data_IF_293750097007
#
_entry.id   IF_293750097007
#
_cell.length_a   1.000
_cell.length_b   1.000
_cell.length_c   1.000
_cell.angle_alpha   90.00
_cell.angle_beta   90.00
_cell.angle_gamma   90.00
#
_symmetry.space_group_name_H-M   'P 1'
#
loop_
_entity.id
_entity.type
_entity.pdbx_description
1 polymer ?
#
# COMPACT_ATOMS: atom_id res chain seq x y z
N UNK A 1 4.58 -5.80 7.57
CA UNK A 1 5.12 -7.21 7.08
C UNK A 1 6.04 -6.91 5.70
N UNK A 2 6.96 -7.73 5.97
CA UNK A 2 8.54 -7.44 4.91
C UNK A 2 8.86 -6.49 4.66
N UNK A 3 8.96 -5.19 5.35
CA UNK A 3 9.68 -3.59 5.24
C UNK A 3 10.88 -3.65 5.05
N UNK A 4 11.65 -4.92 4.63
CA UNK A 4 13.07 -4.56 4.45
C UNK A 4 13.06 -4.82 3.02
N UNK A 5 11.74 -5.32 2.33
CA UNK A 5 11.80 -5.96 0.59
C UNK A 5 11.91 -4.56 0.05
N UNK A 6 11.83 -3.01 0.85
CA UNK A 6 11.10 -1.68 0.16
C UNK A 6 12.82 -1.38 -0.57
N UNK A 7 14.08 -2.27 -0.15
CA UNK A 7 15.48 -2.20 -0.50
C UNK A 7 16.40 -3.01 -0.82
N UNK A 8 15.87 -4.33 -1.27
CA UNK A 8 16.35 -5.50 -1.39
C UNK A 8 15.32 -6.59 -2.45
N UNK A 9 15.60 -7.10 -3.09
CA UNK A 9 14.78 -8.30 -3.62
C UNK A 9 14.42 -9.10 -2.79
N UNK A 10 13.19 -9.77 -2.52
CA UNK A 10 12.64 -10.36 -1.71
C UNK A 10 11.87 -11.34 -1.87
N UNK A 11 10.61 -11.15 -2.11
CA UNK A 11 9.60 -12.69 -2.42
C UNK A 11 9.92 -12.72 -4.33
N UNK A 12 10.50 -11.67 -5.36
CA UNK A 12 10.82 -11.84 -6.34
C UNK A 12 11.40 -13.00 -6.19
N UNK A 13 12.33 -13.44 -5.52
CA UNK A 13 13.83 -14.26 -5.88
C UNK A 13 13.15 -15.35 -6.08
N UNK A 14 11.60 -16.31 -5.05
CA UNK A 14 11.59 -17.78 -5.00
C UNK A 14 12.06 -18.38 -4.53
N UNK A 15 13.12 -17.63 -3.43
CA UNK A 15 13.72 -18.02 -2.10
C UNK A 15 12.90 -19.10 -1.66
N UNK A 16 12.83 -20.33 -0.81
CA UNK A 16 12.28 -20.80 -0.25
C UNK A 16 12.50 -20.01 1.35
N UNK A 17 13.62 -19.84 1.54
CA UNK A 17 13.61 -19.46 2.65
C UNK A 17 13.56 -17.99 3.09
N UNK A 18 13.62 -16.88 1.99
CA UNK A 18 12.93 -15.57 2.00
C UNK A 18 11.36 -16.13 2.44
N UNK A 19 10.56 -16.98 1.49
CA UNK A 19 9.06 -17.11 1.69
C UNK A 19 8.99 -17.56 2.93
N UNK A 20 9.74 -18.74 3.83
CA UNK A 20 9.31 -19.46 4.85
C UNK A 20 9.32 -18.19 6.18
N UNK A 21 10.18 -17.49 5.81
CA UNK A 21 10.68 -16.21 6.65
C UNK A 21 9.03 -15.30 6.49
N UNK A 22 8.64 -15.09 5.38
CA UNK A 22 7.80 -14.01 5.18
C UNK A 22 5.97 -14.87 5.48
N UNK A 23 6.13 -15.79 6.07
CA UNK A 23 5.27 -16.36 6.29
C UNK A 23 5.15 -16.70 8.03
N UNK A 24 6.79 -16.58 8.34
CA UNK A 24 6.49 -16.65 10.10
C UNK A 24 6.23 -14.95 10.51
N UNK A 25 7.05 -14.07 9.57
CA UNK A 25 6.11 -12.74 9.88
C UNK A 25 4.55 -12.81 9.81
N UNK A 26 4.20 -13.50 9.18
CA UNK A 26 2.47 -13.65 8.60
C UNK A 26 2.07 -13.68 10.28
N UNK A 27 2.56 -15.39 10.95
CA UNK A 27 2.73 -15.15 12.02
C UNK A 27 2.75 -14.64 13.17
N UNK A 28 3.77 -13.80 13.39
CA UNK A 28 4.21 -12.88 14.20
C UNK A 28 2.87 -11.95 14.54
N UNK A 29 2.55 -11.05 12.59
CA UNK A 29 1.80 -9.95 13.40
C UNK A 29 0.23 -10.45 13.92
N UNK A 30 -0.10 -11.54 13.58
CA UNK A 30 -1.24 -12.64 14.25
C UNK A 30 -0.91 -12.17 16.13
N UNK A 31 0.44 -12.41 16.47
CA UNK A 31 0.29 -12.34 18.09
C UNK A 31 0.06 -10.83 17.91
N UNK A 32 0.97 -9.62 17.28
CA UNK A 32 0.62 -8.42 17.45
C UNK A 32 -0.48 -7.79 17.24
N UNK A 33 -1.16 -8.24 16.03
CA UNK A 33 -2.59 -7.74 15.88
C UNK A 33 -3.57 -7.90 17.26
N UNK A 34 -3.50 -8.86 18.02
CA UNK A 34 -4.15 -9.43 18.84
C UNK A 34 -4.13 -8.57 20.02
N UNK A 35 -3.13 -8.19 20.30
CA UNK A 35 -2.44 -6.92 20.74
C UNK A 35 -3.04 -5.52 20.58
N UNK A 36 -2.94 -5.06 19.59
CA UNK A 36 -2.89 -3.74 19.28
C UNK A 36 -4.82 -3.24 18.20
N UNK A 37 -5.17 -4.45 19.03
CA UNK A 37 -6.46 -4.58 17.54
C UNK A 37 -5.84 -4.16 15.67
N UNK A 38 -5.06 -4.26 15.54
CA UNK A 38 -4.95 -3.59 14.06
C UNK A 38 -5.30 -5.16 13.24
N UNK A 39 -5.96 -4.61 12.54
CA UNK A 39 -6.30 -5.49 10.66
C UNK A 39 -5.93 -5.15 9.77
N UNK A 40 -5.31 -4.79 9.38
CA UNK A 40 -4.52 -4.39 8.07
C UNK A 40 -2.82 -4.62 8.61
N UNK A 41 -2.44 -5.15 7.54
CA UNK A 41 -0.80 -5.03 7.37
C UNK A 41 -0.31 -5.04 6.08
N UNK A 42 0.72 -4.05 6.18
CA UNK A 42 1.21 -3.26 5.03
C UNK A 42 2.49 -4.59 4.76
N UNK A 43 1.91 -4.58 3.28
CA UNK A 43 3.23 -5.64 2.69
C UNK A 43 3.98 -4.83 1.57
N UNK A 44 4.98 -4.76 1.41
CA UNK A 44 6.09 -4.41 0.73
C UNK A 44 6.79 -5.93 -0.24
N UNK A 45 6.66 -5.59 -1.60
CA UNK A 45 6.69 -7.16 -2.31
C UNK A 45 8.62 -7.74 -2.22
N UNK A 46 9.36 -6.50 -2.17
CA UNK A 46 10.61 -6.54 -2.99
C UNK A 46 10.67 -6.11 -3.77
N UNK A 47 12.20 -5.40 -4.38
CA UNK A 47 13.00 -5.38 -5.79
C UNK A 47 12.67 -5.98 -6.61
N UNK A 48 12.42 -6.18 -7.99
CA UNK A 48 13.19 -6.62 -9.16
C UNK A 48 14.01 -7.75 -8.77
N UNK A 49 14.43 -8.77 -8.64
CA UNK A 49 15.51 -10.07 -8.62
C UNK A 49 15.69 -9.73 -10.17
N UNK A 50 17.40 -9.92 -9.91
CA UNK A 50 18.07 -10.26 -11.18
C UNK A 50 18.11 -11.37 -11.54
N UNK A 51 18.11 -11.86 -13.08
CA UNK A 51 18.28 -12.82 -13.44
C UNK A 51 17.13 -13.83 -13.80
N UNK A 52 15.99 -13.42 -12.72
CA UNK A 52 14.64 -14.24 -12.60
C UNK A 52 14.10 -13.64 -13.62
N UNK A 53 13.04 -13.92 -14.52
CA UNK A 53 11.92 -13.95 -15.45
C UNK A 53 11.03 -13.04 -15.12
N UNK A 54 10.32 -11.54 -15.41
CA UNK A 54 9.34 -10.97 -14.50
C UNK A 54 8.02 -12.23 -13.90
N UNK A 55 7.75 -12.83 -15.47
CA UNK A 55 6.70 -14.01 -14.79
C UNK A 55 7.03 -14.78 -13.73
N UNK A 56 8.22 -15.49 -13.78
CA UNK A 56 8.62 -16.33 -12.61
C UNK A 56 8.56 -15.19 -11.43
N UNK A 57 8.87 -14.14 -11.31
CA UNK A 57 8.83 -13.32 -10.13
C UNK A 57 7.21 -13.06 -9.72
N UNK A 58 6.42 -12.81 -10.47
CA UNK A 58 5.15 -12.60 -10.38
C UNK A 58 4.74 -13.86 -9.93
N UNK A 59 4.78 -15.35 -10.70
CA UNK A 59 4.60 -16.48 -9.49
C UNK A 59 5.12 -16.14 -8.10
N UNK A 60 6.72 -16.38 -8.23
CA UNK A 60 6.80 -16.05 -6.54
C UNK A 60 5.96 -15.04 -5.60
N UNK A 61 6.10 -14.28 -6.02
CA UNK A 61 5.12 -13.40 -5.27
C UNK A 61 3.89 -13.25 -4.52
N UNK A 62 2.89 -14.34 -6.12
CA UNK A 62 1.78 -14.69 -5.82
C UNK A 62 1.61 -15.87 -4.62
N UNK A 63 2.61 -16.61 -5.13
CA UNK A 63 2.67 -18.24 -4.18
C UNK A 63 3.07 -17.58 -2.50
N UNK A 64 3.87 -16.63 -2.23
CA UNK A 64 3.93 -15.85 -0.99
C UNK A 64 3.00 -15.30 -0.56
N UNK A 65 2.54 -14.77 -1.03
CA UNK A 65 1.28 -14.02 -0.74
C UNK A 65 0.01 -14.99 -0.42
N UNK A 66 -0.44 -16.27 -1.32
CA UNK A 66 -1.36 -17.42 -0.77
C UNK A 66 -0.72 -17.95 0.45
N UNK A 67 0.13 -18.21 0.45
CA UNK A 67 0.48 -18.65 1.84
C UNK A 67 0.37 -18.16 2.99
N UNK A 68 0.90 -16.65 2.83
CA UNK A 68 0.53 -15.57 4.21
C UNK A 68 -0.43 -15.45 4.44
N UNK A 69 -1.63 -15.23 3.08
CA UNK A 69 -3.22 -15.31 3.44
C UNK A 69 -3.72 -16.25 4.10
N UNK A 70 -3.10 -17.32 4.19
CA UNK A 70 -3.85 -18.62 4.31
C UNK A 70 -3.56 -18.43 6.12
N UNK A 71 -2.91 -17.71 6.57
CA UNK A 71 -2.43 -17.71 8.16
C UNK A 71 -3.09 -16.68 8.41
N UNK A 72 -3.22 -15.25 7.87
CA UNK A 72 -4.22 -14.37 8.16
C UNK A 72 -5.38 -15.00 8.28
N UNK A 73 -5.71 -15.06 7.14
CA UNK A 73 -7.56 -15.61 6.91
C UNK A 73 -8.04 -16.02 8.38
N UNK A 74 -8.02 -16.93 8.72
CA UNK A 74 -8.49 -17.76 9.85
C UNK A 74 -8.64 -16.56 11.14
N UNK A 75 -7.60 -15.57 11.08
CA UNK A 75 -8.14 -14.32 12.30
C UNK A 75 -8.72 -13.01 11.64
N UNK A 76 -9.02 -13.27 10.27
CA UNK A 76 -9.96 -11.82 9.83
C UNK A 76 -8.52 -10.67 9.96
N UNK A 77 -7.52 -11.13 9.45
CA UNK A 77 -6.56 -9.82 9.31
C UNK A 77 -6.48 -9.87 7.92
N UNK A 78 -5.95 -8.69 7.09
CA UNK A 78 -5.68 -8.55 5.71
C UNK A 78 -4.45 -8.12 5.37
N UNK A 79 -3.55 -8.30 4.59
CA UNK A 79 -2.34 -7.71 3.98
C UNK A 79 -3.12 -6.93 2.86
N UNK A 80 -2.19 -5.74 3.24
CA UNK A 80 -2.27 -4.82 1.99
C UNK A 80 -1.17 -4.76 1.70
N UNK A 81 -1.06 -4.71 0.04
CA UNK A 81 0.39 -4.62 -0.37
C UNK A 81 0.43 -3.49 -1.31
N UNK A 82 1.58 -2.90 -1.19
CA UNK A 82 1.71 -1.35 -1.15
C UNK A 82 2.20 -1.30 -2.77
N UNK A 83 1.91 -0.82 -3.69
CA UNK A 83 2.60 -0.26 -4.85
C UNK A 83 3.43 1.08 -4.86
N UNK A 84 4.57 0.75 -5.15
CA UNK A 84 5.75 1.80 -4.72
C UNK A 84 6.47 2.47 -6.14
N UNK A 85 6.31 3.92 -6.15
CA UNK A 85 7.33 4.72 -6.81
C UNK A 85 8.83 4.68 -7.27
N UNK A 86 9.44 4.40 -8.61
CA UNK A 86 10.42 4.19 -9.19
C UNK A 86 11.44 5.58 -8.56
N UNK A 87 10.61 6.68 -7.99
CA UNK A 87 11.41 8.06 -7.48
C UNK A 87 12.12 7.60 -6.24
N UNK A 88 11.46 7.11 -5.55
CA UNK A 88 11.90 6.77 -3.71
C UNK A 88 12.39 5.48 -3.71
N UNK A 89 11.63 4.72 -4.07
CA UNK A 89 12.07 3.41 -3.60
C UNK A 89 12.33 2.39 -5.73
N UNK A 90 13.43 2.78 -6.54
CA UNK A 90 14.21 1.99 -7.14
C UNK A 90 14.18 1.13 -7.38
N UNK A 91 13.44 -0.04 -8.81
CA UNK A 91 13.51 -1.09 -8.58
C UNK A 91 12.52 -1.84 -8.09
N UNK A 92 11.71 -1.44 -7.93
CA UNK A 92 10.02 -2.14 -6.91
C UNK A 92 9.78 -3.04 -7.63
N UNK A 93 9.41 -3.91 -7.10
CA UNK A 93 8.54 -4.85 -8.35
C UNK A 93 7.32 -4.66 -8.56
N UNK A 94 6.37 -4.59 -7.54
CA UNK A 94 5.00 -4.02 -6.94
C UNK A 94 4.75 -2.48 -7.16
N UNK A 95 4.44 -1.89 -8.55
CA UNK A 95 4.39 -0.32 -9.10
C UNK A 95 2.90 0.44 -9.57
N UNK A 96 2.21 -1.08 -9.95
CA UNK A 96 1.15 -0.11 -11.44
C UNK A 96 0.01 -0.75 -10.92
N UNK A 97 -1.27 -0.03 -10.63
CA UNK A 97 -2.60 -0.65 -10.44
C UNK A 97 -2.89 -1.67 -11.07
N UNK A 98 -2.52 -1.72 -12.42
CA UNK A 98 -3.21 -2.85 -13.11
C UNK A 98 -2.61 -4.15 -12.47
N UNK A 99 -1.24 -3.97 -12.53
CA UNK A 99 -0.61 -5.25 -12.23
C UNK A 99 -0.71 -5.84 -10.30
N UNK A 100 -1.61 -5.09 -9.73
CA UNK A 100 -1.96 -4.84 -8.75
C UNK A 100 -2.92 -5.65 -8.28
N UNK A 101 -4.07 -5.49 -9.31
CA UNK A 101 -5.13 -5.99 -9.85
C UNK A 101 -4.82 -7.33 -9.99
N UNK A 102 -3.76 -7.60 -10.74
CA UNK A 102 -3.52 -8.90 -11.56
C UNK A 102 -3.18 -10.08 -10.42
N UNK A 103 -2.34 -9.39 -9.48
CA UNK A 103 -2.25 -10.31 -8.30
C UNK A 103 -3.27 -10.54 -7.51
N UNK A 104 -4.02 -10.01 -7.37
CA UNK A 104 -4.85 -9.64 -6.26
C UNK A 104 -6.12 -10.94 -7.13
N UNK A 105 -6.33 -11.04 -7.80
CA UNK A 105 -7.56 -11.69 -8.55
C UNK A 105 -6.48 -13.29 -8.58
N UNK A 106 -5.31 -13.08 -8.79
CA UNK A 106 -4.12 -14.69 -8.94
C UNK A 106 -4.03 -14.86 -7.71
N UNK A 107 -4.21 -14.29 -6.44
CA UNK A 107 -4.09 -14.60 -5.36
C UNK A 107 -5.48 -15.15 -4.33
N UNK A 108 -6.05 -14.25 -5.12
CA UNK A 108 -7.49 -15.05 -4.80
C UNK A 108 -8.27 -15.17 -3.36
N UNK A 109 -7.83 -14.06 -2.34
CA UNK A 109 -8.18 -14.35 -0.70
C UNK A 109 -8.75 -12.96 -0.37
N UNK A 110 -9.98 -12.88 0.70
CA UNK A 110 -10.06 -11.45 1.22
C UNK A 110 -8.67 -11.46 2.15
N UNK A 111 -7.92 -11.58 2.61
CA UNK A 111 -6.49 -11.44 3.36
C UNK A 111 -5.89 -10.93 2.33
N UNK A 112 -5.72 -10.91 1.22
CA UNK A 112 -4.95 -10.23 0.10
C UNK A 112 -5.58 -9.01 -0.62
N UNK A 113 -5.06 -7.83 -0.61
CA UNK A 113 -6.07 -6.62 -1.05
C UNK A 113 -4.59 -5.67 -1.18
N UNK A 114 -5.01 -3.90 -1.99
CA UNK A 114 -4.18 -3.36 -2.00
C UNK A 114 -4.09 -1.62 -1.19
N UNK A 115 -3.09 -1.49 -0.65
CA UNK A 115 -2.97 -0.82 0.21
C UNK A 115 -2.90 0.76 -1.00
N UNK A 116 -3.33 1.52 -1.10
CA UNK A 116 -3.67 2.52 -2.13
C UNK A 116 -2.92 3.82 -1.91
N UNK A 117 -1.65 4.00 -1.61
CA UNK A 117 -0.77 5.40 -1.53
C UNK A 117 -0.66 6.16 -2.28
N UNK A 118 -1.50 7.50 -2.32
CA UNK A 118 -1.81 7.94 -3.36
C UNK A 118 -0.44 9.18 -3.53
N UNK A 119 0.42 8.95 -2.82
CA UNK A 119 1.59 9.91 -3.28
C UNK A 119 2.07 8.98 -4.47
N UNK A 120 2.07 7.78 -4.09
CA UNK A 120 3.36 6.82 -4.90
C UNK A 120 2.37 6.66 -6.26
N UNK A 121 1.26 6.56 -6.48
CA UNK A 121 0.41 6.34 -7.33
C UNK A 121 0.54 7.65 -8.39
N UNK A 122 0.33 8.58 -7.91
CA UNK A 122 0.54 10.38 -8.48
C UNK A 122 1.85 10.51 -9.33
N UNK A 123 3.09 10.22 -8.26
CA UNK A 123 4.37 9.83 -9.14
C UNK A 123 4.32 8.82 -10.01
N UNK A 124 3.84 7.59 -10.50
CA UNK A 124 3.75 6.45 -11.45
C UNK A 124 3.15 6.83 -12.48
N UNK A 125 1.82 6.75 -11.85
CA UNK A 125 0.62 7.02 -13.40
C UNK A 125 -0.01 7.83 -13.30
N UNK A 126 -0.16 8.48 -12.29
CA UNK A 126 -1.12 10.05 -11.98
C UNK A 126 -2.32 9.23 -12.25
N UNK A 127 -3.41 10.43 -13.35
CA UNK A 127 -4.99 9.57 -12.92
C UNK A 127 -5.60 8.83 -11.99
N UNK A 128 -5.47 9.32 -10.50
CA UNK A 128 -5.82 8.70 -9.69
C UNK A 128 -7.06 7.87 -9.36
N UNK A 129 -7.88 8.95 -9.88
CA UNK A 129 -9.59 8.22 -9.79
C UNK A 129 -10.01 7.66 -10.41
N UNK A 130 -9.50 7.14 -11.94
CA UNK A 130 -9.59 6.67 -12.88
C UNK A 130 -8.93 4.87 -12.34
N UNK A 131 -7.82 4.95 -11.97
CA UNK A 131 -6.79 4.04 -11.38
C UNK A 131 -7.97 3.46 -10.11
N UNK A 132 -8.13 4.45 -8.89
CA UNK A 132 -8.46 4.35 -8.11
C UNK A 132 -9.98 3.41 -8.48
N UNK A 133 -10.70 3.51 -9.42
CA UNK A 133 -12.20 3.34 -9.54
C UNK A 133 -12.06 1.66 -10.20
N UNK A 134 -10.72 1.36 -10.98
CA UNK A 134 -10.43 0.43 -11.58
C UNK A 134 -10.01 -0.68 -10.56
N UNK A 135 -9.74 -0.22 -9.29
CA UNK A 135 -9.62 -1.39 -7.83
C UNK A 135 -9.75 -1.11 -6.89
N UNK A 136 -10.89 -0.66 -6.70
CA UNK A 136 -11.72 -0.17 -5.77
C UNK A 136 -11.89 -1.01 -4.72
N UNK A 137 -12.35 -2.22 -5.83
CA UNK A 137 -13.00 -3.54 -4.56
C UNK A 137 -12.14 -4.14 -4.29
N UNK A 138 -10.65 -3.75 -4.21
CA UNK A 138 -9.50 -4.54 -3.61
C UNK A 138 -8.92 -3.33 -3.30
N UNK A 139 -9.21 -2.34 -2.60
CA UNK A 139 -8.54 -1.15 -1.74
C UNK A 139 -9.42 -1.24 -0.59
N UNK A 140 -8.80 -1.63 0.56
CA UNK A 140 -9.46 -1.05 2.16
C UNK A 140 -9.16 -0.50 2.78
N UNK A 141 -7.47 0.10 2.24
CA UNK A 141 -6.98 0.98 3.08
C UNK A 141 -6.05 1.82 1.67
N UNK A 142 -6.02 3.57 2.26
CA UNK A 142 -5.92 4.75 1.66
C UNK A 142 -4.99 5.11 2.37
N UNK A 143 -3.32 5.63 1.88
CA UNK A 143 -2.48 6.41 2.29
C UNK A 143 -2.28 7.49 1.22
N UNK A 144 -1.91 8.86 1.87
CA UNK A 144 -2.12 10.11 1.55
C UNK A 144 -0.75 10.57 1.56
N UNK A 145 -0.18 11.60 0.64
CA UNK A 145 0.86 12.23 0.63
C UNK A 145 1.09 13.42 -0.63
N UNK A 146 1.33 14.43 -0.80
CA UNK A 146 0.85 15.56 -1.49
C UNK A 146 2.48 15.30 -2.41
N UNK A 147 2.06 15.28 -4.38
CA UNK A 147 3.10 15.34 -5.01
C UNK A 147 3.08 16.33 -5.75
N UNK A 148 4.44 16.93 -5.74
CA UNK A 148 5.37 16.98 -5.17
C UNK A 148 5.69 17.39 -3.92
N UNK A 149 6.85 16.59 -3.26
CA UNK A 149 7.45 17.19 -2.17
C UNK A 149 6.87 15.82 -0.79
N UNK A 150 6.00 15.10 -0.66
CA UNK A 150 5.42 13.99 0.09
C UNK A 150 4.86 14.96 1.56
N UNK A 151 4.24 15.57 1.63
CA UNK A 151 3.88 16.21 2.87
C UNK A 151 2.25 16.24 2.73
N UNK A 152 1.51 17.36 3.38
CA UNK A 152 -0.06 17.16 3.83
C UNK A 152 -0.61 17.74 2.57
N UNK A 153 -2.04 17.38 2.20
CA UNK A 153 -2.30 18.14 1.25
C UNK A 153 -2.83 19.41 1.54
N UNK A 154 -3.09 19.90 0.20
CA UNK A 154 -2.65 21.17 -0.55
C UNK A 154 -1.20 22.17 -0.82
N UNK A 155 0.30 21.18 -0.28
CA UNK A 155 1.62 21.45 -0.49
C UNK A 155 1.82 20.95 -2.08
N UNK A 156 1.33 20.42 -2.78
CA UNK A 156 1.82 19.89 -4.27
C UNK A 156 0.52 20.00 -5.21
N UNK A 157 0.53 19.49 -6.18
CA UNK A 157 -0.37 19.40 -7.41
C UNK A 157 -1.72 18.69 -7.31
N UNK A 158 -2.11 17.45 -6.29
CA UNK A 158 -2.96 16.79 -5.88
C UNK A 158 -4.74 17.51 -5.78
N UNK A 159 -5.37 17.69 -6.28
CA UNK A 159 -6.49 18.29 -5.64
C UNK A 159 -7.28 17.11 -4.82
N UNK A 160 -6.76 16.90 -3.41
CA UNK A 160 -7.68 16.28 -2.35
C UNK A 160 -8.61 16.47 -2.30
N UNK A 161 -9.41 17.70 -2.56
CA UNK A 161 -10.56 17.94 -2.08
C UNK A 161 -11.86 17.12 -3.52
N UNK A 162 -11.28 17.32 -4.54
CA UNK A 162 -11.70 15.98 -5.23
C UNK A 162 -11.89 14.28 -5.03
N UNK A 163 -10.40 14.04 -4.59
CA UNK A 163 -10.23 12.84 -4.70
C UNK A 163 -11.24 12.47 -3.16
N UNK A 164 -10.82 12.72 -2.25
CA UNK A 164 -11.67 12.96 -1.00
C UNK A 164 -12.99 12.74 -1.53
N UNK A 165 -14.14 13.93 -2.25
CA UNK A 165 -15.53 13.72 -2.31
C UNK A 165 -15.41 12.78 -3.43
N UNK A 166 -14.79 12.23 -3.78
CA UNK A 166 -14.97 11.39 -4.70
C UNK A 166 -14.90 9.72 -3.80
N UNK A 167 -14.00 9.62 -3.25
CA UNK A 167 -14.13 8.74 -2.21
C UNK A 167 -15.09 8.47 -0.99
N UNK A 168 -15.64 9.28 -0.60
CA UNK A 168 -16.84 9.66 0.27
C UNK A 168 -18.02 8.95 -0.73
N UNK A 169 -18.27 9.60 -1.86
CA UNK A 169 -19.09 9.44 -2.36
C UNK A 169 -19.32 8.26 -3.65
N UNK A 170 -18.55 7.58 -3.25
CA UNK A 170 -18.15 5.85 -3.35
C UNK A 170 -18.78 5.52 -1.94
N UNK A 171 -18.64 5.97 -1.11
CA UNK A 171 -19.26 4.99 0.40
C UNK A 171 -18.14 4.71 1.21
N UNK A 172 -16.89 5.18 0.87
CA UNK A 172 -15.38 5.07 1.77
C UNK A 172 -15.78 5.59 3.33
N UNK A 173 -16.03 4.42 4.13
CA UNK A 173 -15.70 4.72 5.20
C UNK A 173 -14.48 4.10 6.34
N UNK A 174 -13.54 3.73 5.94
CA UNK A 174 -12.65 3.35 6.48
C UNK A 174 -11.26 4.46 6.71
N UNK A 175 -9.72 4.34 7.16
CA UNK A 175 -9.45 4.94 8.06
C UNK A 175 -8.54 5.39 6.18
N UNK A 176 -7.86 6.87 6.57
CA UNK A 176 -6.85 7.70 5.86
C UNK A 176 -5.56 7.58 6.35
N UNK A 177 -4.81 6.90 6.54
CA UNK A 177 -3.35 6.81 6.73
C UNK A 177 -2.48 8.33 6.19
N UNK A 178 -2.02 8.86 6.61
CA UNK A 178 -1.20 10.19 6.99
C UNK A 178 0.27 10.19 6.48
N UNK A 179 0.70 9.40 5.83
CA UNK A 179 1.71 8.79 5.49
C UNK A 179 2.85 9.48 4.66
N UNK A 180 2.64 10.69 5.30
CA UNK A 180 4.38 11.94 4.54
C UNK A 180 4.45 12.34 6.14
N UNK A 181 5.76 13.64 5.07
CA UNK A 181 5.72 14.13 6.04
C UNK A 181 5.31 15.91 6.23
N UNK A 182 5.73 16.31 7.28
CA UNK A 182 4.91 17.67 7.47
C UNK A 182 6.08 19.21 6.79
N UNK A 183 4.91 20.03 6.05
CA UNK A 183 5.55 21.42 5.46
C UNK A 183 6.48 22.11 6.18
N UNK A 184 5.89 22.39 7.67
CA UNK A 184 6.36 23.06 8.72
C UNK A 184 6.05 21.88 10.24
N UNK A 185 7.60 22.62 10.76
CA UNK A 185 7.58 21.88 11.82
C UNK A 185 7.31 22.52 13.40
N UNK A 186 7.65 22.57 14.24
CA UNK A 186 6.51 22.75 15.37
C UNK A 186 4.58 22.56 15.79
N UNK A 187 4.69 23.42 17.04
CA UNK A 187 3.00 23.51 17.01
C UNK A 187 2.47 24.09 15.59
N UNK A 188 2.81 25.13 15.43
CA UNK A 188 2.24 25.97 14.25
C UNK A 188 1.77 24.76 12.81
N UNK A 189 3.30 23.93 12.64
CA UNK A 189 3.09 22.74 11.75
C UNK A 189 2.19 21.27 12.07
N UNK A 190 1.67 21.18 13.54
CA UNK A 190 0.88 20.41 13.45
C UNK A 190 -0.56 21.06 13.08
N UNK A 191 -0.62 22.41 13.66
CA UNK A 191 -2.10 22.77 13.78
C UNK A 191 -2.65 22.66 11.71
N UNK A 192 -1.56 23.54 10.84
CA UNK A 192 -1.49 23.47 9.74
C UNK A 192 -1.98 22.17 8.89
N UNK A 193 -0.99 20.95 9.39
CA UNK A 193 -1.45 19.81 9.22
C UNK A 193 -2.86 19.26 9.33
N UNK A 194 -3.46 19.59 10.82
CA UNK A 194 -4.97 19.32 10.90
C UNK A 194 -5.82 19.74 9.81
N UNK A 195 -5.68 21.42 9.87
CA UNK A 195 -6.09 22.38 9.11
C UNK A 195 -6.20 22.27 7.41
N UNK A 196 -5.43 21.52 7.00
CA UNK A 196 -5.02 20.96 5.57
C UNK A 196 -6.10 19.94 5.09
N UNK A 197 -6.24 19.23 6.33
CA UNK A 197 -7.03 17.78 6.10
C UNK A 197 -8.41 17.98 6.37
N UNK A 198 -8.75 19.30 7.38
CA UNK A 198 -10.18 19.63 7.48
C UNK A 198 -10.90 20.48 6.30
N UNK A 199 -9.45 21.09 5.69
CA UNK A 199 -10.44 21.55 4.25
C UNK A 199 -10.73 21.18 2.82
N UNK A 200 -9.97 19.83 2.92
CA UNK A 200 -9.99 18.78 1.67
C UNK A 200 -11.27 17.52 2.34
N UNK A 201 -11.73 17.58 3.62
CA UNK A 201 -12.63 16.68 4.25
C UNK A 201 -14.05 17.30 3.53
N UNK A 202 -14.38 16.49 2.67
CA UNK A 202 -16.02 16.61 2.37
C UNK A 202 -17.32 16.41 2.93
N UNK A 203 -16.61 16.42 3.82
CA UNK A 203 -17.68 16.18 5.64
C UNK A 203 -17.71 17.89 5.99
#
# INVERSE_FOLDING_TARGET
MNMDGAWRPSLTTGSADERARFVEHARESVEVAKRTNATWMTVVCGEVADGVPMEEQTANVIEALKQASAVLEPHGLVMVCEPLNWRDHRGQFLRYTPQSIEIMRAVDSPSCRILQDLYHQQATEGNLIDHMNAAWDYIPYFQVGDNPGRREPGTGEINYANVFKHMHGRGYDGIVGMEHGKSMGGKEGEVALIEAYRNVDPT
#
